data_IF_071214002421
#
_entry.id   IF_071214002421
#
_cell.length_a   1.000
_cell.length_b   1.000
_cell.length_c   1.000
_cell.angle_alpha   90.00
_cell.angle_beta   90.00
_cell.angle_gamma   90.00
#
_symmetry.space_group_name_H-M   'P 1'
#
loop_
_entity.id
_entity.type
_entity.pdbx_description
1 polymer ?
#
# COMPACT_ATOMS: atom_id res chain seq x y z
N UNK A 1 -8.96 26.44 15.45
CA UNK A 1 -8.79 25.38 15.54
C UNK A 1 -8.13 24.73 17.02
N UNK A 2 -8.96 24.42 17.41
CA UNK A 2 -8.76 23.69 18.47
C UNK A 2 -7.39 22.61 18.72
N UNK A 3 -6.84 22.28 19.82
CA UNK A 3 -5.59 21.17 19.92
C UNK A 3 -6.41 20.20 19.25
N UNK A 4 -7.44 19.58 20.15
CA UNK A 4 -8.30 18.41 19.65
C UNK A 4 -9.03 18.18 18.32
N UNK A 5 -9.29 19.49 18.01
CA UNK A 5 -9.49 19.24 16.66
C UNK A 5 -8.34 18.87 15.54
N UNK A 6 -7.16 19.92 15.57
CA UNK A 6 -6.27 19.78 14.81
C UNK A 6 -6.05 17.86 14.65
N UNK A 7 -5.82 17.28 16.43
CA UNK A 7 -5.44 15.98 16.67
C UNK A 7 -6.45 15.08 16.01
N UNK A 8 -7.67 15.03 15.70
CA UNK A 8 -8.92 14.58 15.10
C UNK A 8 -8.82 14.59 13.80
N UNK A 9 -8.33 15.95 12.65
CA UNK A 9 -8.00 16.31 11.41
C UNK A 9 -6.62 15.27 11.28
N UNK A 10 -5.34 15.26 11.96
CA UNK A 10 -4.76 14.47 11.55
C UNK A 10 -4.83 12.91 11.49
N UNK A 11 -5.52 12.40 12.86
CA UNK A 11 -5.71 10.96 12.83
C UNK A 11 -6.70 10.38 11.73
N UNK A 12 -8.04 11.53 11.24
CA UNK A 12 -8.60 10.88 10.13
C UNK A 12 -7.86 10.99 8.69
N UNK A 13 -6.93 12.08 8.50
CA UNK A 13 -6.22 12.24 7.37
C UNK A 13 -5.31 10.75 7.22
N UNK A 14 -4.67 10.54 8.61
CA UNK A 14 -3.90 9.25 9.03
C UNK A 14 -3.93 7.86 8.57
N UNK A 15 -5.35 7.82 8.63
CA UNK A 15 -6.09 6.75 8.71
C UNK A 15 -7.14 6.55 7.32
N UNK A 16 -7.24 7.83 6.60
CA UNK A 16 -8.44 7.69 5.63
C UNK A 16 -7.86 8.47 4.64
N UNK A 17 -6.13 8.78 4.72
CA UNK A 17 -5.99 9.70 3.52
C UNK A 17 -5.31 8.27 2.83
N UNK A 18 -5.52 8.60 1.39
CA UNK A 18 -5.03 7.77 0.15
C UNK A 18 -3.60 8.36 -0.79
N UNK A 19 -2.74 8.00 -1.06
CA UNK A 19 -1.69 8.34 -1.70
C UNK A 19 -2.12 8.55 -2.67
N UNK A 20 -1.94 10.16 -3.65
CA UNK A 20 -2.81 10.25 -4.97
C UNK A 20 -1.33 9.74 -6.03
N UNK A 21 -1.95 8.99 -6.98
CA UNK A 21 -0.97 8.94 -8.36
C UNK A 21 0.09 7.30 -7.60
N UNK A 22 0.60 7.26 -8.69
CA UNK A 22 1.73 6.55 -9.11
C UNK A 22 2.87 7.26 -9.20
N UNK A 23 4.58 7.10 -8.95
CA UNK A 23 5.34 8.36 -9.66
C UNK A 23 5.35 7.89 -11.32
N UNK A 24 5.88 8.76 -11.83
CA UNK A 24 5.92 8.47 -13.64
C UNK A 24 6.56 7.61 -13.55
N UNK A 25 7.80 7.52 -13.17
CA UNK A 25 8.34 6.16 -13.11
C UNK A 25 7.83 4.73 -12.74
N UNK A 26 7.02 4.81 -11.70
CA UNK A 26 6.69 3.69 -11.30
C UNK A 26 5.37 3.12 -12.76
N UNK A 27 4.64 3.81 -12.97
CA UNK A 27 4.05 3.86 -14.36
C UNK A 27 4.65 3.37 -15.44
N UNK A 28 5.93 3.95 -15.46
CA UNK A 28 7.02 3.23 -16.90
C UNK A 28 7.06 1.52 -16.34
N UNK A 29 7.84 1.78 -15.42
CA UNK A 29 7.88 0.41 -14.83
C UNK A 29 7.18 -0.46 -15.00
N UNK A 30 5.74 -0.40 -14.65
CA UNK A 30 4.55 -0.90 -15.16
C UNK A 30 4.48 -1.27 -16.40
N UNK A 31 4.70 0.00 -17.46
CA UNK A 31 4.63 0.06 -18.71
C UNK A 31 5.80 -1.46 -19.32
N UNK A 32 6.81 -0.87 -18.83
CA UNK A 32 8.13 -2.05 -18.80
C UNK A 32 7.39 -3.71 -19.10
N UNK A 33 6.90 -3.84 -17.66
CA UNK A 33 6.77 -5.25 -16.91
C UNK A 33 5.67 -6.08 -17.95
N UNK A 34 4.77 -5.15 -18.48
CA UNK A 34 3.88 -5.36 -19.93
C UNK A 34 4.22 -5.54 -20.76
N UNK A 35 5.68 -5.69 -21.43
CA UNK A 35 6.57 -5.54 -22.66
C UNK A 35 6.86 -7.03 -22.56
N UNK A 36 6.82 -7.97 -24.01
CA UNK A 36 6.74 -8.87 -24.56
C UNK A 36 8.03 -8.61 -25.15
N UNK A 37 9.27 -9.08 -23.94
CA UNK A 37 10.79 -8.87 -24.31
C UNK A 37 11.50 -10.37 -24.47
N UNK A 38 12.51 -10.56 -25.06
CA UNK A 38 13.07 -11.90 -24.66
C UNK A 38 14.08 -11.74 -23.46
N UNK A 39 14.49 -12.55 -23.21
CA UNK A 39 15.18 -12.82 -21.76
C UNK A 39 16.23 -11.85 -21.67
N UNK A 40 17.08 -12.05 -22.31
CA UNK A 40 18.26 -11.01 -22.56
C UNK A 40 18.41 -8.96 -22.32
N UNK A 41 17.02 -8.93 -23.00
CA UNK A 41 16.90 -7.64 -23.16
C UNK A 41 15.80 -7.24 -22.21
N UNK A 42 15.10 -8.22 -21.49
CA UNK A 42 14.30 -7.68 -20.14
C UNK A 42 15.70 -7.60 -19.06
N UNK A 43 16.13 -8.44 -18.89
CA UNK A 43 17.28 -8.56 -18.10
C UNK A 43 18.41 -7.00 -17.95
N UNK A 44 18.33 -7.12 -19.21
CA UNK A 44 19.00 -5.54 -19.20
C UNK A 44 17.99 -4.14 -19.01
N UNK A 45 16.75 -4.30 -19.13
CA UNK A 45 16.00 -3.23 -19.09
C UNK A 45 15.79 -3.31 -16.98
N UNK A 46 15.84 -4.81 -17.04
CA UNK A 46 15.49 -4.83 -15.31
C UNK A 46 16.37 -4.16 -14.62
N UNK A 47 17.61 -4.52 -14.77
CA UNK A 47 19.06 -4.02 -14.35
C UNK A 47 19.13 -2.25 -14.39
N UNK A 48 18.64 -1.67 -15.39
CA UNK A 48 18.35 -0.16 -15.71
C UNK A 48 17.73 0.07 -15.13
N UNK A 49 16.52 -0.55 -14.55
CA UNK A 49 15.34 0.23 -13.59
C UNK A 49 16.01 -0.16 -12.41
N UNK A 50 16.49 -0.93 -12.10
CA UNK A 50 17.29 -0.85 -10.49
C UNK A 50 18.29 0.16 -10.67
N UNK A 51 18.84 0.76 -11.56
CA UNK A 51 20.22 1.25 -11.52
C UNK A 51 19.60 2.73 -11.35
N UNK A 52 18.48 2.85 -12.05
CA UNK A 52 17.64 4.16 -11.87
C UNK A 52 17.32 4.27 -10.75
N UNK A 53 16.71 3.34 -9.83
CA UNK A 53 16.06 3.84 -8.61
C UNK A 53 17.13 4.22 -7.63
N UNK A 54 18.37 3.44 -7.51
CA UNK A 54 19.45 3.49 -6.51
C UNK A 54 19.94 5.10 -6.87
N UNK A 55 20.40 5.32 -8.11
CA UNK A 55 20.06 7.09 -8.65
C UNK A 55 19.20 7.98 -7.89
N UNK A 56 18.30 8.01 -7.99
CA UNK A 56 16.92 8.89 -7.44
C UNK A 56 17.37 9.05 -6.48
N UNK A 57 17.76 7.52 -5.53
CA UNK A 57 17.58 7.82 -3.87
C UNK A 57 18.88 8.14 -3.69
N UNK A 58 19.86 8.66 -4.35
CA UNK A 58 21.46 8.56 -3.60
C UNK A 58 21.09 10.80 -4.39
N UNK A 59 20.72 10.85 -5.45
CA UNK A 59 20.42 12.28 -5.94
C UNK A 59 19.45 12.89 -4.59
N UNK A 60 18.51 12.50 -4.25
CA UNK A 60 17.51 13.33 -3.16
C UNK A 60 18.37 13.34 -1.89
N UNK A 61 19.63 12.46 -1.21
CA UNK A 61 20.05 12.50 0.46
C UNK A 61 19.53 12.02 1.17
N UNK A 62 17.65 11.73 1.24
CA UNK A 62 16.87 11.02 2.06
C UNK A 62 17.09 9.68 1.98
N UNK A 63 17.63 9.22 3.14
CA UNK A 63 17.09 7.44 3.33
C UNK A 63 15.70 6.73 3.08
N UNK A 64 14.96 8.15 3.23
CA UNK A 64 13.48 8.36 2.44
C UNK A 64 12.67 7.58 1.95
N UNK A 65 12.33 6.66 1.30
CA UNK A 65 12.40 6.02 0.00
C UNK A 65 11.54 7.04 -1.02
N UNK A 66 11.98 7.02 -2.31
CA UNK A 66 11.08 7.58 -3.15
C UNK A 66 10.33 7.57 -3.02
N UNK A 67 9.01 8.66 -2.93
CA UNK A 67 7.83 8.85 -2.42
C UNK A 67 7.45 8.62 -3.90
N UNK A 68 6.37 6.87 -4.09
CA UNK A 68 6.16 6.88 -5.41
C UNK A 68 4.37 7.03 -5.03
N UNK A 69 4.08 8.43 -4.16
CA UNK A 69 2.98 9.33 -4.89
C UNK A 69 3.37 10.35 -5.25
N UNK A 70 2.61 10.70 -5.73
CA UNK A 70 2.18 12.78 -5.93
C UNK A 70 1.92 13.75 -4.95
N UNK A 71 1.43 12.86 -4.22
CA UNK A 71 0.81 13.36 -2.92
C UNK A 71 -0.30 12.40 -1.81
N UNK A 72 -1.17 13.44 -1.12
CA UNK A 72 -2.16 12.55 -0.24
C UNK A 72 -3.25 13.50 -0.24
N UNK A 73 -4.24 12.52 -0.49
CA UNK A 73 -5.78 13.18 -0.88
C UNK A 73 -6.74 12.26 0.36
N UNK A 74 -7.68 12.96 0.57
CA UNK A 74 -8.92 12.45 1.04
C UNK A 74 -10.68 12.34 0.06
N UNK A 75 -10.56 10.87 -0.35
CA UNK A 75 -11.35 10.63 -1.38
C UNK A 75 -12.93 10.15 -0.09
N UNK A 76 -13.93 10.82 -0.10
CA UNK A 76 -14.82 10.50 0.67
C UNK A 76 -15.58 8.86 0.52
N UNK A 77 -16.06 8.95 -0.81
CA UNK A 77 -16.22 7.96 -1.40
C UNK A 77 -15.63 6.08 -1.17
N UNK A 78 -14.42 6.79 -1.64
CA UNK A 78 -13.32 5.57 -0.67
C UNK A 78 -13.22 5.37 0.36
N UNK A 79 -12.69 6.06 1.53
CA UNK A 79 -13.10 5.90 2.66
C UNK A 79 -14.43 5.74 3.14
N UNK A 80 -15.49 5.06 2.68
CA UNK A 80 -16.45 4.08 3.11
C UNK A 80 -16.34 2.80 2.81
N UNK A 81 -15.58 2.72 1.97
CA UNK A 81 -15.19 1.17 1.64
C UNK A 81 -14.42 0.66 2.76
N UNK A 82 -15.12 -0.73 3.42
CA UNK A 82 -14.02 -1.43 3.82
C UNK A 82 -13.64 -2.37 3.96
N UNK A 83 -12.12 -2.49 4.68
CA UNK A 83 -11.09 -3.73 4.29
C UNK A 83 -11.25 -5.12 4.12
N UNK A 84 -11.39 -5.74 3.37
CA UNK A 84 -10.84 -7.44 3.15
C UNK A 84 -9.21 -7.61 2.48
N UNK A 85 -8.93 -8.91 3.00
CA UNK A 85 -7.55 -9.24 2.67
C UNK A 85 -8.02 -9.84 1.47
N UNK A 86 -9.15 -9.85 1.09
CA UNK A 86 -9.84 -10.54 -0.34
C UNK A 86 -10.83 -9.71 -0.67
N UNK A 87 -10.16 -8.77 -1.37
CA UNK A 87 -11.15 -7.44 -1.77
C UNK A 87 -12.19 -7.82 -3.07
N UNK A 88 -12.92 -7.35 -3.06
CA UNK A 88 -14.19 -7.80 -3.96
C UNK A 88 -13.79 -6.14 -4.97
N UNK A 89 -13.20 -5.14 -5.05
CA UNK A 89 -12.98 -4.20 -5.70
C UNK A 89 -11.48 -3.63 -5.67
N UNK A 90 -11.04 -2.51 -6.36
CA UNK A 90 -9.69 -2.31 -6.23
C UNK A 90 -9.80 -0.66 -6.43
N UNK A 91 -8.56 -0.34 -6.35
CA UNK A 91 -9.01 1.35 -6.31
C UNK A 91 -7.20 1.77 -7.00
N UNK A 92 -7.58 2.23 -8.07
CA UNK A 92 -6.32 2.92 -9.23
C UNK A 92 -5.80 4.81 -9.43
N UNK A 93 -5.40 5.25 -9.81
CA UNK A 93 -5.21 6.29 -10.42
C UNK A 93 -4.84 6.27 -12.25
N UNK A 94 -5.92 5.73 -13.08
CA UNK A 94 -5.54 5.37 -13.96
C UNK A 94 -4.84 6.55 -15.16
N UNK A 95 -5.17 8.10 -14.59
CA UNK A 95 -4.82 8.95 -15.69
C UNK A 95 -3.11 9.54 -15.21
N UNK A 96 -2.86 8.93 -13.82
CA UNK A 96 -2.21 9.75 -12.65
C UNK A 96 -1.66 10.71 -12.63
N UNK A 97 -2.80 10.90 -12.05
CA UNK A 97 -3.46 12.50 -11.09
C UNK A 97 -4.41 11.92 -10.07
N UNK A 98 -5.10 12.88 -9.92
CA UNK A 98 -6.20 13.06 -8.62
C UNK A 98 -7.55 12.20 -8.93
N UNK A 99 -7.46 12.04 -9.93
CA UNK A 99 -9.05 11.22 -9.99
C UNK A 99 -8.95 9.44 -10.06
N UNK A 100 -9.04 9.09 -8.63
CA UNK A 100 -9.22 7.69 -8.06
C UNK A 100 -10.56 6.85 -8.83
N UNK A 101 -10.06 5.95 -9.73
CA UNK A 101 -10.86 4.76 -9.93
C UNK A 101 -11.56 3.66 -9.32
N UNK A 102 -12.57 3.19 -8.97
CA UNK A 102 -12.89 2.01 -8.03
C UNK A 102 -13.27 0.99 -9.54
N UNK A 103 -12.39 -0.13 -9.47
CA UNK A 103 -13.00 -1.48 -10.59
C UNK A 103 -13.16 -2.44 -9.47
N UNK A 104 -14.69 -2.88 -9.84
CA UNK A 104 -14.78 -4.15 -9.26
C UNK A 104 -13.80 -5.48 -10.32
N UNK A 105 -13.40 -6.57 -8.68
CA UNK A 105 -13.01 -7.64 -9.54
C UNK A 105 -13.75 -8.88 -9.70
N UNK A 106 -14.85 -8.84 -9.33
CA UNK A 106 -15.59 -9.69 -9.71
C UNK A 106 -17.15 -9.20 -9.46
N UNK A 107 -17.77 -9.74 -10.06
CA UNK A 107 -19.43 -9.20 -9.55
C UNK A 107 -19.96 -9.36 -8.51
N UNK A 108 -20.05 -8.07 -8.49
CA UNK A 108 -21.22 -7.73 -6.93
C UNK A 108 -22.69 -7.58 -7.01
N UNK A 109 -23.04 -8.35 -6.49
CA UNK A 109 -24.50 -8.53 -5.81
C UNK A 109 -25.34 -7.28 -5.37
N UNK A 110 -26.75 -6.92 -5.92
CA UNK A 110 -26.89 -5.86 -5.19
C UNK A 110 -27.10 -6.35 -3.30
N UNK A 111 -26.42 -5.07 -2.67
CA UNK A 111 -26.94 -5.61 -1.23
C UNK A 111 -25.92 -6.06 -0.70
N UNK A 112 -24.66 -6.56 -1.72
CA UNK A 112 -23.29 -6.82 -1.57
C UNK A 112 -22.15 -5.81 -0.71
N UNK A 113 -21.12 -6.13 0.06
CA UNK A 113 -20.85 -4.98 0.76
C UNK A 113 -19.40 -4.79 -0.14
N UNK A 114 -18.91 -3.53 -0.26
CA UNK A 114 -17.69 -3.58 -1.11
C UNK A 114 -16.45 -3.22 -0.32
N UNK A 115 -15.55 -4.21 -1.22
CA UNK A 115 -13.99 -3.82 -0.05
C UNK A 115 -13.13 -3.41 -0.71
N UNK A 116 -12.37 -3.07 -0.58
CA UNK A 116 -10.79 -2.86 -0.95
C UNK A 116 -9.90 -3.16 -0.02
N UNK A 117 -8.28 -2.84 -0.65
CA UNK A 117 -7.49 -3.77 0.52
C UNK A 117 -6.78 -2.26 0.89
N UNK A 118 -6.66 -2.19 2.22
CA UNK A 118 -5.80 -1.18 2.92
C UNK A 118 -4.22 -1.46 2.72
N UNK A 119 -4.29 -2.78 2.69
CA UNK A 119 -2.77 -2.83 2.37
C UNK A 119 -1.61 -2.83 1.12
N UNK A 120 -0.59 -2.71 0.21
CA UNK A 120 0.00 -2.84 -0.51
C UNK A 120 -0.15 -4.60 -0.99
N UNK A 121 0.18 -4.43 -2.04
CA UNK A 121 0.54 -6.32 -2.87
C UNK A 121 1.23 -7.50 -1.70
N UNK A 122 2.74 -6.15 -1.69
CA UNK A 122 3.68 -7.44 -0.52
C UNK A 122 2.98 -6.98 0.60
N UNK A 123 2.04 -6.42 1.37
CA UNK A 123 1.47 -6.91 3.10
C UNK A 123 0.73 -7.88 2.63
N UNK A 124 -0.21 -7.75 1.58
CA UNK A 124 -1.00 -9.00 1.50
C UNK A 124 -0.56 -10.13 1.34
N UNK A 125 0.81 -10.18 0.86
CA UNK A 125 1.38 -12.01 0.60
C UNK A 125 1.71 -12.36 1.80
N UNK A 126 1.87 -11.60 2.86
CA UNK A 126 2.65 -11.83 4.14
C UNK A 126 1.40 -12.55 4.88
N UNK A 127 1.77 -12.82 6.39
CA UNK A 127 1.36 -13.88 7.20
C UNK A 127 0.12 -13.11 7.76
N UNK A 128 -0.62 -14.15 8.00
CA UNK A 128 -2.06 -13.62 8.87
C UNK A 128 -2.03 -12.45 10.13
N UNK A 129 -0.61 -13.24 10.68
CA UNK A 129 -0.18 -12.22 12.02
C UNK A 129 0.35 -11.00 11.58
N UNK A 130 1.58 -11.05 10.69
CA UNK A 130 1.75 -9.80 10.12
C UNK A 130 0.48 -9.27 9.55
N UNK A 131 -0.18 -9.10 8.81
CA UNK A 131 -1.48 -8.69 8.35
C UNK A 131 -2.46 -7.93 9.58
N UNK A 132 -2.60 -8.58 10.36
CA UNK A 132 -3.42 -8.26 11.45
C UNK A 132 -2.68 -7.58 12.72
N UNK A 133 -1.11 -7.67 12.79
CA UNK A 133 -0.58 -6.57 13.53
C UNK A 133 -0.39 -5.26 13.15
N UNK A 134 -0.16 -4.93 11.44
CA UNK A 134 -0.75 -4.03 10.68
C UNK A 134 -1.57 -3.18 10.99
N UNK A 135 -2.62 -3.86 10.43
CA UNK A 135 -4.38 -3.36 10.02
C UNK A 135 -4.70 -2.74 11.97
N UNK A 136 -4.04 -3.64 13.24
CA UNK A 136 -4.37 -2.98 13.95
C UNK A 136 -3.38 -2.14 14.91
N UNK A 137 -2.38 -1.57 14.38
CA UNK A 137 -1.74 -0.76 14.61
C UNK A 137 -2.25 0.77 13.70
N UNK A 138 -2.30 0.60 12.39
CA UNK A 138 -2.70 1.63 11.67
C UNK A 138 -3.77 2.05 11.44
N UNK A 139 -4.81 0.44 11.82
CA UNK A 139 -6.25 0.86 11.15
C UNK A 139 -7.33 0.83 12.40
N UNK A 140 -6.72 0.57 13.69
CA UNK A 140 -7.36 0.14 14.94
C UNK A 140 -8.39 -1.25 14.83
N UNK A 141 -8.43 -1.88 13.73
CA UNK A 141 -9.26 -2.74 13.83
C UNK A 141 -8.83 -4.22 13.60
N UNK A 142 -9.47 -5.38 13.84
CA UNK A 142 -9.04 -6.68 13.45
C UNK A 142 -9.86 -7.27 12.40
N UNK A 143 -9.06 -7.88 11.36
CA UNK A 143 -9.57 -8.09 9.83
C UNK A 143 -10.71 -9.32 9.82
N UNK A 144 -11.71 -9.84 10.07
CA UNK A 144 -12.36 -11.03 10.25
C UNK A 144 -12.95 -11.38 8.74
N UNK A 145 -11.84 -10.92 7.49
CA UNK A 145 -12.31 -12.01 6.29
C UNK A 145 -12.37 -13.21 5.95
N UNK A 146 -12.79 -13.88 5.28
CA UNK A 146 -13.09 -15.31 4.64
C UNK A 146 -10.66 -15.57 4.88
N UNK A 147 -10.27 -14.85 4.10
CA UNK A 147 -8.86 -15.05 4.34
C UNK A 147 -8.13 -15.21 5.61
N UNK A 148 -8.41 -14.52 6.43
CA UNK A 148 -7.59 -14.19 7.80
C UNK A 148 -9.08 -15.43 8.98
N UNK A 149 -9.84 -15.79 8.65
CA UNK A 149 -10.69 -16.98 9.29
C UNK A 149 -9.95 -18.30 8.89
N UNK A 150 -9.66 -18.20 7.64
CA UNK A 150 -9.45 -19.64 6.68
C UNK A 150 -8.01 -20.07 7.28
N UNK A 151 -6.74 -18.71 7.60
CA UNK A 151 -5.45 -18.68 8.07
C UNK A 151 -5.57 -18.79 9.31
N UNK A 152 -6.82 -19.30 10.36
CA UNK A 152 -7.01 -18.80 12.02
C UNK A 152 -5.82 -19.76 12.85
N UNK A 153 -5.68 -21.00 12.29
CA UNK A 153 -4.66 -22.13 12.41
C UNK A 153 -3.38 -22.05 12.30
N UNK A 154 -3.11 -21.02 11.59
CA UNK A 154 -1.78 -21.19 10.76
C UNK A 154 -0.57 -20.81 11.88
N UNK A 155 0.59 -21.70 11.82
CA UNK A 155 1.86 -21.17 12.48
C UNK A 155 2.55 -19.86 12.30
N UNK A 156 2.75 -18.94 13.40
CA UNK A 156 2.83 -17.90 13.34
C UNK A 156 4.65 -17.93 12.76
N UNK A 157 4.55 -17.36 11.38
CA UNK A 157 6.02 -17.71 10.61
C UNK A 157 5.89 -16.71 9.54
N UNK A 158 6.12 -15.69 10.71
CA UNK A 158 7.27 -14.37 10.07
C UNK A 158 8.56 -14.84 9.44
N UNK A 159 8.92 -14.65 8.43
CA UNK A 159 10.51 -15.27 8.17
C UNK A 159 11.54 -14.06 8.70
N UNK A 160 12.34 -14.31 9.09
CA UNK A 160 13.34 -13.54 10.00
C UNK A 160 13.84 -12.20 9.05
N UNK A 161 13.86 -12.48 7.39
CA UNK A 161 14.12 -11.54 7.07
C UNK A 161 12.71 -10.06 6.50
N UNK A 162 11.86 -10.51 7.16
CA UNK A 162 10.64 -9.76 7.51
C UNK A 162 10.35 -8.83 8.76
N UNK A 163 10.89 -8.80 9.57
CA UNK A 163 11.52 -8.02 10.77
C UNK A 163 12.41 -6.38 10.93
N UNK A 164 13.49 -6.63 9.40
CA UNK A 164 13.65 -5.14 8.73
C UNK A 164 13.03 -4.07 8.75
N UNK A 165 11.94 -4.01 8.45
CA UNK A 165 11.07 -2.67 7.93
C UNK A 165 10.76 -2.14 9.39
N UNK A 166 10.62 -2.37 10.54
CA UNK A 166 9.87 -2.34 11.62
C UNK A 166 11.11 -1.29 13.11
N UNK A 167 12.25 -0.77 12.39
CA UNK A 167 13.52 -0.92 13.15
C UNK A 167 13.84 0.91 12.91
N UNK A 168 13.03 1.56 11.83
CA UNK A 168 13.79 2.93 11.73
C UNK A 168 12.22 3.97 12.61
N UNK A 169 11.38 3.51 13.94
CA UNK A 169 10.79 4.27 14.25
C UNK A 169 11.27 4.76 15.69
N UNK A 170 12.25 4.11 16.28
CA UNK A 170 12.77 4.87 17.95
C UNK A 170 13.55 5.06 17.94
N UNK A 171 14.09 5.76 17.10
CA UNK A 171 15.43 6.67 17.39
C UNK A 171 15.38 8.28 17.38
N UNK A 172 14.25 9.09 18.20
CA UNK A 172 13.68 9.95 18.62
C UNK A 172 13.51 10.19 19.71
N UNK A 173 13.94 9.84 20.77
CA UNK A 173 13.12 10.07 22.23
C UNK A 173 14.53 9.64 23.31
N UNK A 174 15.60 9.98 22.82
CA UNK A 174 16.68 10.45 23.98
C UNK A 174 17.80 11.69 23.37
N UNK A 175 17.14 13.27 23.93
CA UNK A 175 18.01 14.23 23.64
C UNK A 175 17.22 15.00 25.17
#
# INVERSE_FOLDING_TARGET
MTEDGFNSLLAMIGTNGQGIGTSSLSVWVKNCDALELPEEPRQQLEEFIDGLYQKIEEAEGTQDAFLNCEGSGLYLRQSAANHSCMPNAETSFPYNNSVLRFTAKEDIAAGQEVFISYLDDCMLERSRHSRQKYLRENYLFVCNCQRCQSQADEPDVTSDEDEYDDDMEHEDSLS
#
